data_IF_397735396830
#
_entry.id   IF_397735396830
#
_cell.length_a   1.000
_cell.length_b   1.000
_cell.length_c   1.000
_cell.angle_alpha   90.00
_cell.angle_beta   90.00
_cell.angle_gamma   90.00
#
_symmetry.space_group_name_H-M   'P 1'
#
loop_
_entity.id
_entity.type
_entity.pdbx_description
1 polymer ?
#
# COMPACT_ATOMS: atom_id res chain seq x y z
N UNK A 1 -4.33 -14.55 -22.57
CA UNK A 1 -3.58 -13.43 -22.36
C UNK A 1 -2.26 -13.74 -21.29
N UNK A 2 -1.59 -13.26 -21.63
CA UNK A 2 -0.06 -13.10 -20.92
C UNK A 2 0.48 -12.15 -19.66
N UNK A 3 0.67 -12.19 -18.67
CA UNK A 3 0.38 -11.19 -17.38
C UNK A 3 1.82 -11.21 -17.11
N UNK A 4 2.22 -9.84 -17.13
CA UNK A 4 3.50 -9.27 -16.23
C UNK A 4 3.15 -8.75 -15.08
N UNK A 5 3.67 -8.97 -13.91
CA UNK A 5 3.71 -8.14 -12.54
C UNK A 5 4.78 -8.20 -12.11
N UNK A 6 5.11 -6.51 -11.84
CA UNK A 6 6.08 -5.74 -11.63
C UNK A 6 6.04 -5.51 -9.75
N UNK A 7 7.29 -6.15 -9.41
CA UNK A 7 7.14 -5.84 -7.80
C UNK A 7 8.15 -8.02 -7.45
N UNK A 8 7.41 -7.54 -5.62
CA UNK A 8 8.80 -8.85 -5.54
C UNK A 8 7.44 -8.90 -3.77
N UNK A 9 6.81 -8.12 -3.54
CA UNK A 9 6.18 -8.01 -1.86
C UNK A 9 4.89 -8.78 -1.56
N UNK A 10 4.24 -8.95 -0.63
CA UNK A 10 3.14 -9.80 -0.53
C UNK A 10 1.95 -8.89 -1.08
N UNK A 11 1.94 -7.61 -1.48
CA UNK A 11 1.30 -7.57 -2.11
C UNK A 11 0.94 -8.29 -3.89
N UNK A 12 2.60 -7.76 -4.19
CA UNK A 12 2.53 -8.56 -5.32
C UNK A 12 1.90 -9.95 -5.45
N UNK A 13 2.32 -11.05 -4.48
CA UNK A 13 1.94 -11.96 -4.20
C UNK A 13 0.60 -12.23 -3.70
N UNK A 14 -0.53 -11.16 -3.25
CA UNK A 14 -1.85 -11.36 -3.79
C UNK A 14 -2.28 -10.49 -5.17
N UNK A 15 -1.57 -10.17 -5.26
CA UNK A 15 -2.60 -9.74 -6.77
C UNK A 15 -2.17 -10.65 -8.15
N UNK A 16 -0.78 -11.69 -7.77
CA UNK A 16 -0.40 -13.18 -8.65
C UNK A 16 -1.72 -14.26 -8.13
N UNK A 17 -1.74 -14.36 -7.25
CA UNK A 17 -3.22 -15.19 -6.85
C UNK A 17 -4.32 -14.68 -7.04
N UNK A 18 -4.83 -14.01 -7.21
CA UNK A 18 -6.06 -13.18 -7.53
C UNK A 18 -6.07 -12.92 -9.28
N UNK A 19 -4.87 -12.64 -10.32
CA UNK A 19 -4.89 -12.71 -11.55
C UNK A 19 -4.87 -14.03 -12.06
N UNK A 20 -4.32 -14.89 -10.69
CA UNK A 20 -4.48 -16.61 -11.63
C UNK A 20 -5.64 -17.09 -11.28
N UNK A 21 -6.49 -16.41 -11.13
CA UNK A 21 -8.10 -16.48 -10.55
C UNK A 21 -8.70 -16.64 -12.29
N UNK A 22 -8.39 -15.16 -13.00
CA UNK A 22 -9.11 -15.62 -14.68
C UNK A 22 -8.94 -16.39 -15.35
N UNK A 23 -9.91 -16.58 -15.69
CA UNK A 23 -10.22 -17.57 -16.99
C UNK A 23 -9.29 -17.00 -18.61
N UNK A 24 -9.21 -15.48 -18.36
CA UNK A 24 -8.21 -14.58 -19.48
C UNK A 24 -6.77 -15.09 -19.53
N UNK A 25 -6.47 -15.60 -18.19
CA UNK A 25 -4.98 -15.29 -18.08
C UNK A 25 -4.66 -16.94 -18.25
N UNK A 26 -3.74 -17.04 -19.42
CA UNK A 26 -2.61 -18.07 -19.94
C UNK A 26 -1.44 -18.83 -18.95
N UNK A 27 -0.73 -17.30 -18.56
CA UNK A 27 0.40 -17.17 -18.03
C UNK A 27 1.00 -16.32 -17.38
N UNK A 28 1.60 -15.56 -16.28
CA UNK A 28 1.77 -14.92 -15.45
C UNK A 28 3.28 -14.86 -15.08
N UNK A 29 4.07 -13.64 -15.35
CA UNK A 29 5.20 -13.60 -15.41
C UNK A 29 5.74 -12.41 -14.04
N UNK A 30 6.38 -12.65 -13.34
CA UNK A 30 6.57 -11.53 -11.99
C UNK A 30 8.05 -11.18 -12.40
N UNK A 31 8.34 -10.00 -11.85
CA UNK A 31 10.11 -9.38 -11.82
C UNK A 31 9.88 -8.76 -11.03
N UNK A 32 11.24 -8.60 -9.88
CA UNK A 32 11.66 -10.16 -9.20
C UNK A 32 10.94 -11.29 -9.13
N UNK A 33 9.37 -10.73 -8.51
CA UNK A 33 9.01 -11.83 -7.58
C UNK A 33 9.72 -12.41 -6.07
N UNK A 34 8.95 -13.34 -5.67
CA UNK A 34 9.49 -14.08 -4.35
C UNK A 34 8.71 -15.51 -4.54
N UNK A 35 9.53 -16.42 -3.49
CA UNK A 35 9.29 -17.62 -3.62
C UNK A 35 8.38 -18.16 -3.50
N UNK A 36 7.21 -17.23 -2.90
CA UNK A 36 5.78 -17.67 -2.71
C UNK A 36 4.96 -16.99 -4.05
N UNK A 37 5.56 -16.63 -5.21
CA UNK A 37 4.65 -15.93 -5.98
C UNK A 37 5.25 -17.30 -7.70
N UNK A 38 5.65 -17.80 -7.32
CA UNK A 38 6.67 -18.82 -8.16
C UNK A 38 5.76 -20.17 -7.93
N UNK A 39 4.70 -20.23 -7.26
CA UNK A 39 2.91 -21.30 -7.28
C UNK A 39 2.40 -20.71 -8.45
N UNK A 40 2.27 -19.21 -8.96
CA UNK A 40 1.91 -18.72 -9.51
C UNK A 40 2.10 -18.57 -10.83
N UNK A 41 3.55 -17.94 -10.66
CA UNK A 41 4.08 -17.24 -11.97
C UNK A 41 5.02 -17.65 -12.11
N UNK A 42 5.96 -17.80 -13.41
CA UNK A 42 7.30 -17.45 -13.52
C UNK A 42 7.90 -16.54 -13.02
N UNK A 43 8.67 -16.09 -11.73
CA UNK A 43 10.05 -15.02 -11.83
C UNK A 43 11.03 -14.79 -12.76
N UNK A 44 11.27 -13.50 -12.87
CA UNK A 44 12.50 -13.43 -13.67
C UNK A 44 13.91 -12.39 -12.91
N UNK A 45 14.20 -12.84 -13.38
CA UNK A 45 15.64 -12.14 -12.27
C UNK A 45 15.51 -10.58 -13.01
N UNK A 46 14.66 -9.57 -13.23
CA UNK A 46 14.55 -8.65 -13.80
C UNK A 46 13.90 -7.66 -12.38
N UNK A 47 15.01 -6.78 -12.42
CA UNK A 47 14.42 -5.61 -11.41
C UNK A 47 13.35 -4.28 -11.57
N UNK A 48 12.40 -3.82 -10.21
CA UNK A 48 11.36 -2.73 -11.09
C UNK A 48 12.16 -1.78 -11.38
N UNK A 49 12.68 -1.18 -11.61
CA UNK A 49 13.47 0.30 -11.86
C UNK A 49 14.70 0.09 -13.34
N UNK A 50 14.37 -1.34 -13.73
CA UNK A 50 15.26 -1.77 -14.77
C UNK A 50 14.04 -1.59 -15.98
N UNK A 51 14.04 -0.68 -16.23
CA UNK A 51 12.38 -0.59 -17.65
C UNK A 51 12.76 -0.74 -18.67
N UNK A 52 13.79 -0.57 -19.19
CA UNK A 52 14.51 -0.93 -20.43
C UNK A 52 14.72 -2.67 -20.72
N UNK A 53 14.92 -3.15 -19.46
CA UNK A 53 14.81 -4.60 -19.59
C UNK A 53 13.57 -4.99 -19.12
N UNK A 54 12.68 -4.53 -18.27
CA UNK A 54 11.16 -4.66 -18.42
C UNK A 54 10.68 -4.53 -19.95
N UNK A 55 10.76 -3.53 -20.68
CA UNK A 55 9.96 -3.66 -21.87
C UNK A 55 10.42 -4.22 -22.55
N UNK A 56 11.65 -5.12 -22.79
CA UNK A 56 12.32 -5.75 -23.91
C UNK A 56 11.73 -7.09 -23.84
N UNK A 57 11.65 -7.57 -22.16
CA UNK A 57 11.12 -8.68 -21.84
C UNK A 57 9.81 -8.92 -22.02
N UNK A 58 8.96 -7.66 -21.94
CA UNK A 58 7.42 -8.02 -22.34
C UNK A 58 7.36 -7.44 -23.55
N UNK A 59 7.93 -6.91 -24.67
CA UNK A 59 8.09 -7.35 -26.30
C UNK A 59 8.00 -8.87 -26.53
N UNK A 60 9.17 -9.09 -26.17
CA UNK A 60 9.87 -10.75 -26.47
C UNK A 60 9.26 -11.67 -25.77
N UNK A 61 8.56 -11.62 -25.15
CA UNK A 61 7.36 -12.95 -24.80
C UNK A 61 5.94 -12.03 -24.93
N UNK A 62 5.51 -11.40 -25.58
CA UNK A 62 4.50 -11.46 -26.09
C UNK A 62 3.25 -10.94 -24.94
N UNK A 63 3.70 -10.10 -24.06
CA UNK A 63 3.05 -9.43 -22.99
C UNK A 63 1.66 -8.68 -23.17
N UNK A 64 0.71 -9.00 -23.00
CA UNK A 64 -0.23 -8.84 -23.07
C UNK A 64 -1.07 -7.24 -22.04
N UNK A 65 -0.60 -7.95 -20.49
CA UNK A 65 -1.32 -6.91 -19.79
C UNK A 65 -0.23 -6.80 -18.82
N UNK A 66 0.73 -5.27 -18.41
CA UNK A 66 1.49 -5.52 -17.40
C UNK A 66 0.96 -4.71 -16.14
N UNK A 67 1.17 -4.73 -15.15
CA UNK A 67 0.12 -4.75 -13.49
C UNK A 67 1.72 -4.32 -12.92
N UNK A 68 1.90 -2.72 -12.49
CA UNK A 68 2.91 -2.68 -11.77
C UNK A 68 2.00 -1.77 -10.24
N UNK A 69 2.52 -3.44 -8.79
CA UNK A 69 2.09 -3.10 -7.78
C UNK A 69 3.13 -2.63 -6.76
N UNK A 70 4.24 -1.84 -7.35
CA UNK A 70 4.90 -0.76 -6.16
C UNK A 70 5.07 0.48 -6.65
N UNK A 71 5.71 1.67 -5.90
CA UNK A 71 5.34 3.02 -5.95
C UNK A 71 6.56 3.56 -6.56
N UNK A 72 8.20 2.88 -6.23
CA UNK A 72 9.36 3.77 -6.61
C UNK A 72 9.40 4.10 -8.28
N UNK A 73 9.03 2.46 -9.04
CA UNK A 73 9.29 2.43 -10.48
C UNK A 73 7.29 3.30 -11.65
N UNK A 74 6.32 3.54 -10.41
CA UNK A 74 5.49 4.19 -10.92
C UNK A 74 6.04 5.84 -10.98
N UNK A 75 6.32 6.18 -9.61
CA UNK A 75 6.84 7.55 -9.54
C UNK A 75 8.60 8.00 -10.70
N UNK A 76 8.39 6.10 -10.76
CA UNK A 76 9.79 6.71 -11.81
C UNK A 76 9.73 6.99 -12.98
N UNK A 77 8.37 6.24 -13.98
CA UNK A 77 7.96 6.81 -15.06
C UNK A 77 7.75 5.45 -15.51
N UNK A 78 7.74 4.70 -15.26
CA UNK A 78 7.25 3.08 -16.16
C UNK A 78 6.54 2.85 -16.64
N UNK A 79 5.24 3.65 -16.65
CA UNK A 79 3.89 3.56 -17.42
C UNK A 79 4.46 4.17 -18.35
N UNK A 80 4.61 5.19 -18.45
CA UNK A 80 5.24 5.90 -20.03
C UNK A 80 6.26 5.29 -20.54
N UNK A 81 7.19 4.85 -19.87
CA UNK A 81 7.99 3.54 -20.74
C UNK A 81 7.46 2.42 -21.68
N UNK A 82 6.82 2.15 -21.25
CA UNK A 82 5.73 0.83 -21.64
C UNK A 82 4.72 1.61 -22.65
N UNK A 83 3.78 2.52 -22.19
CA UNK A 83 2.86 3.23 -23.38
C UNK A 83 3.51 4.02 -24.27
N UNK A 84 4.78 4.19 -24.34
CA UNK A 84 5.99 4.76 -25.58
C UNK A 84 6.20 3.46 -26.60
N UNK A 85 6.47 2.47 -25.52
CA UNK A 85 6.26 1.21 -26.56
C UNK A 85 5.17 0.69 -27.13
N UNK A 86 3.94 1.10 -27.23
CA UNK A 86 2.61 0.76 -27.22
C UNK A 86 2.10 -0.78 -26.60
N UNK A 87 2.62 -0.71 -25.23
CA UNK A 87 2.63 -1.57 -24.56
C UNK A 87 1.77 -1.47 -23.34
N UNK A 88 0.16 -2.16 -23.24
CA UNK A 88 -0.94 -2.06 -22.31
C UNK A 88 -0.23 -2.33 -20.87
N UNK A 89 -0.08 -1.35 -19.91
CA UNK A 89 0.19 -1.31 -18.73
C UNK A 89 -0.86 -0.75 -17.96
N UNK A 90 -1.11 -1.19 -16.42
CA UNK A 90 -1.53 -0.94 -15.51
C UNK A 90 -1.47 -0.11 -14.38
N UNK A 91 -1.54 0.88 -14.09
CA UNK A 91 -0.43 2.05 -13.06
C UNK A 91 -0.79 3.62 -13.62
N UNK A 92 -0.92 4.45 -12.72
CA UNK A 92 -0.43 5.75 -13.06
C UNK A 92 0.62 6.40 -14.17
N UNK A 93 1.07 7.10 -15.06
CA UNK A 93 1.83 7.97 -15.32
C UNK A 93 2.63 8.59 -14.52
N UNK A 94 3.74 8.96 -14.86
CA UNK A 94 5.06 9.36 -13.66
C UNK A 94 3.94 11.21 -13.52
N UNK A 95 3.26 11.75 -14.03
CA UNK A 95 2.71 13.02 -14.18
C UNK A 95 1.60 13.10 -13.18
N UNK A 96 0.78 11.98 -13.37
CA UNK A 96 0.20 11.21 -11.94
C UNK A 96 0.08 10.82 -10.62
N UNK A 97 1.58 9.88 -11.06
CA UNK A 97 2.20 9.20 -10.03
C UNK A 97 2.27 10.12 -8.57
N UNK A 98 2.67 11.25 -9.27
CA UNK A 98 3.13 12.17 -7.83
C UNK A 98 2.21 12.81 -6.99
N UNK A 99 1.06 12.23 -7.13
CA UNK A 99 -0.01 11.97 -6.25
C UNK A 99 0.55 11.65 -4.74
N UNK A 100 1.30 10.51 -4.71
CA UNK A 100 1.87 9.73 -3.50
C UNK A 100 3.57 10.17 -4.01
N UNK A 101 4.47 10.53 -4.92
CA UNK A 101 5.29 10.47 -5.11
C UNK A 101 5.93 12.12 -4.55
N UNK A 102 5.03 13.25 -4.37
CA UNK A 102 4.82 14.48 -3.80
C UNK A 102 3.93 14.78 -2.37
N UNK A 103 4.70 14.72 -1.18
CA UNK A 103 3.25 15.23 -0.03
C UNK A 103 2.60 16.76 -0.33
N UNK A 104 4.16 17.60 -0.81
CA UNK A 104 3.70 18.61 -0.98
C UNK A 104 2.44 19.15 -1.95
N UNK A 105 2.57 18.46 -2.69
CA UNK A 105 1.52 18.75 -4.09
C UNK A 105 0.53 17.67 -3.75
N UNK A 106 0.35 17.43 -2.95
CA UNK A 106 -1.25 16.44 -2.76
C UNK A 106 -1.39 17.34 -1.67
N UNK A 107 -1.16 17.77 -0.85
CA UNK A 107 -1.81 19.02 0.24
C UNK A 107 -2.00 20.44 -0.85
N UNK A 108 -1.60 20.86 -1.70
CA UNK A 108 -1.90 21.79 -2.64
C UNK A 108 -2.91 21.64 -3.56
N UNK A 109 -2.63 20.46 -3.78
CA UNK A 109 -3.95 19.89 -4.47
C UNK A 109 -5.34 19.82 -3.92
N UNK A 110 -5.40 19.27 -2.45
CA UNK A 110 -6.53 19.00 -1.13
C UNK A 110 -7.26 20.66 -1.12
N UNK A 111 -6.04 21.50 -0.91
CA UNK A 111 -6.98 22.88 -0.35
C UNK A 111 -7.42 23.90 -1.96
N UNK A 112 -6.40 23.37 -2.60
CA UNK A 112 -6.99 24.16 -3.77
C UNK A 112 -7.98 23.63 -4.48
N UNK A 113 -8.64 22.20 -4.30
CA UNK A 113 -9.97 21.44 -4.75
C UNK A 113 -11.13 21.49 -3.80
N UNK A 114 -10.65 21.91 -1.99
CA UNK A 114 -10.91 22.04 -1.04
C UNK A 114 -11.74 20.47 -0.66
N UNK A 115 -10.37 19.75 -0.65
CA UNK A 115 -10.58 18.10 -0.40
C UNK A 115 -10.24 18.42 1.24
N UNK A 116 -11.00 17.58 2.26
CA UNK A 116 -10.45 17.53 3.52
C UNK A 116 -8.92 17.16 3.58
N UNK A 117 -8.76 17.86 4.69
CA UNK A 117 -6.89 17.06 4.98
C UNK A 117 -6.58 18.04 6.08
N UNK A 118 -5.49 17.87 6.91
CA UNK A 118 -4.57 18.73 8.16
C UNK A 118 -4.54 19.85 7.12
N UNK A 119 -4.44 20.75 8.62
CA UNK A 119 -3.91 22.09 7.57
C UNK A 119 -2.45 21.93 7.61
N UNK A 120 -1.89 22.60 6.76
CA UNK A 120 -0.38 22.28 6.70
C UNK A 120 0.50 23.81 6.04
N UNK A 121 1.79 23.58 5.73
CA UNK A 121 2.69 24.35 5.82
C UNK A 121 3.96 23.75 4.89
N UNK A 122 4.40 24.28 4.00
CA UNK A 122 5.29 23.55 2.97
C UNK A 122 6.52 24.64 3.08
N UNK A 123 8.10 24.06 3.22
CA UNK A 123 9.24 24.73 3.50
C UNK A 123 10.19 24.41 2.71
N UNK A 124 10.46 24.80 2.14
CA UNK A 124 12.45 24.44 1.77
C UNK A 124 13.60 25.04 2.35
N UNK A 125 13.06 25.89 3.21
CA UNK A 125 13.98 26.61 4.01
C UNK A 125 14.50 26.24 6.05
N UNK A 126 15.20 25.37 5.84
CA UNK A 126 15.16 25.18 7.56
C UNK A 126 15.13 26.30 8.54
N UNK A 127 15.44 27.80 8.01
CA UNK A 127 15.22 28.74 9.01
C UNK A 127 14.05 28.77 9.00
N UNK A 128 13.28 29.15 7.58
CA UNK A 128 11.92 29.73 7.96
C UNK A 128 10.76 28.48 8.58
N UNK A 129 11.18 27.36 8.33
CA UNK A 129 10.40 26.24 9.59
C UNK A 129 10.71 26.35 10.65
N UNK A 130 12.20 26.48 10.90
CA UNK A 130 12.25 26.71 12.93
C UNK A 130 11.42 27.91 12.98
N UNK A 131 11.67 29.00 12.35
CA UNK A 131 10.26 30.72 12.82
C UNK A 131 9.30 30.07 12.60
N UNK A 132 8.52 28.71 11.79
CA UNK A 132 7.21 28.66 11.75
C UNK A 132 6.92 27.85 13.05
N UNK A 133 7.94 27.07 13.83
CA UNK A 133 7.71 26.21 14.50
C UNK A 133 7.16 26.70 15.85
N UNK A 134 8.54 28.09 15.87
CA UNK A 134 8.45 28.86 17.36
C UNK A 134 6.84 29.19 17.22
N UNK A 135 5.86 29.41 16.77
CA UNK A 135 4.74 29.65 16.89
C UNK A 135 3.79 28.51 16.77
N UNK A 136 4.04 27.38 16.74
CA UNK A 136 2.95 26.20 16.13
C UNK A 136 2.81 25.90 17.41
N UNK A 137 1.42 25.32 17.71
CA UNK A 137 0.93 24.55 18.36
C UNK A 137 1.43 22.80 18.11
N UNK A 138 1.76 22.01 19.54
CA UNK A 138 1.53 20.66 19.60
C UNK A 138 0.85 19.83 19.98
N UNK A 139 0.66 18.65 19.60
CA UNK A 139 1.62 17.62 18.77
C UNK A 139 1.95 18.22 17.52
N UNK A 140 2.89 18.08 16.39
CA UNK A 140 2.33 18.56 14.88
C UNK A 140 3.61 17.51 14.67
N UNK A 141 2.76 17.28 12.71
CA UNK A 141 3.73 16.32 12.21
C UNK A 141 4.72 16.98 11.12
N UNK A 142 5.82 16.45 10.94
CA UNK A 142 6.65 16.81 10.17
C UNK A 142 7.24 15.32 9.10
N UNK A 143 6.69 15.86 7.68
CA UNK A 143 7.01 15.23 6.51
C UNK A 143 7.90 15.61 5.33
N UNK A 144 9.09 14.22 5.11
CA UNK A 144 9.87 14.17 4.17
C UNK A 144 8.96 14.54 2.66
N UNK A 145 9.42 15.70 1.97
CA UNK A 145 8.61 15.28 0.65
C UNK A 145 9.16 14.53 -0.10
N UNK A 146 8.25 13.40 -1.15
CA UNK A 146 8.88 11.94 -1.69
C UNK A 146 8.50 10.96 -1.13
N UNK A 147 9.16 9.84 -1.69
CA UNK A 147 9.49 8.53 -1.26
C UNK A 147 10.41 8.57 -0.14
N UNK A 148 9.89 8.06 1.00
CA UNK A 148 10.95 7.82 1.82
C UNK A 148 10.41 6.32 2.55
N UNK A 149 9.63 5.87 2.19
CA UNK A 149 9.74 4.21 2.89
C UNK A 149 8.74 4.46 4.09
N UNK A 150 7.51 5.04 3.94
CA UNK A 150 7.11 5.29 4.79
C UNK A 150 7.74 5.99 6.56
N UNK A 151 8.97 6.33 6.54
CA UNK A 151 10.30 6.62 8.04
C UNK A 151 10.35 8.02 7.45
N UNK A 152 9.85 9.19 6.96
CA UNK A 152 9.89 10.13 6.69
C UNK A 152 8.74 10.84 7.11
N UNK A 153 8.22 10.39 7.89
CA UNK A 153 7.02 10.88 9.02
C UNK A 153 7.59 11.12 10.36
N UNK A 154 7.46 12.16 11.12
CA UNK A 154 7.80 12.11 12.41
C UNK A 154 6.54 13.51 13.14
N UNK A 155 6.20 12.50 14.13
CA UNK A 155 5.21 13.30 14.86
C UNK A 155 5.83 13.75 16.20
N UNK A 156 5.76 15.35 16.31
CA UNK A 156 6.52 16.02 17.48
C UNK A 156 5.89 16.32 18.11
N UNK A 157 5.97 16.18 19.80
CA UNK A 157 5.27 16.34 20.67
C UNK A 157 5.64 17.56 21.34
N UNK A 158 6.64 18.05 21.21
CA UNK A 158 7.60 19.44 22.02
C UNK A 158 8.36 20.12 20.56
N UNK A 159 8.51 21.29 21.04
CA UNK A 159 9.07 22.13 20.30
C UNK A 159 10.41 21.72 20.00
N UNK A 160 11.38 21.01 21.47
CA UNK A 160 12.45 20.51 20.69
C UNK A 160 12.43 18.82 19.85
N UNK A 161 11.43 18.39 20.13
CA UNK A 161 11.51 17.07 18.76
C UNK A 161 11.37 17.75 17.43
N UNK A 162 10.74 19.02 17.41
CA UNK A 162 10.27 19.43 16.21
C UNK A 162 11.76 20.07 15.42
N UNK A 163 12.41 20.80 16.50
CA UNK A 163 13.63 21.34 16.02
C UNK A 163 14.68 19.95 15.68
N UNK A 164 14.59 18.85 16.25
CA UNK A 164 15.44 18.23 16.03
C UNK A 164 15.44 17.28 14.79
N UNK A 165 13.67 17.37 14.64
CA UNK A 165 12.83 16.87 12.83
C UNK A 165 13.52 17.91 11.96
N UNK A 166 13.61 18.89 12.16
CA UNK A 166 13.89 20.02 10.87
C UNK A 166 15.38 19.12 10.68
N UNK A 167 16.26 19.40 11.59
CA UNK A 167 17.57 19.06 11.73
C UNK A 167 17.66 17.60 10.83
N UNK A 168 16.73 16.74 11.57
CA UNK A 168 17.17 15.26 10.50
C UNK A 168 16.80 15.40 9.06
N UNK A 169 15.39 16.11 8.73
CA UNK A 169 15.01 16.05 7.84
C UNK A 169 15.32 17.45 6.56
N UNK A 170 15.81 18.35 6.61
CA UNK A 170 16.46 19.39 5.89
C UNK A 170 17.58 19.32 6.15
N UNK A 171 18.11 19.48 6.94
CA UNK A 171 20.17 19.26 7.40
C UNK A 171 20.65 18.30 7.14
N UNK A 172 20.22 17.53 7.98
CA UNK A 172 21.15 15.97 7.67
C UNK A 172 20.66 15.10 6.65
N UNK A 173 19.79 15.22 5.84
CA UNK A 173 19.45 15.32 4.82
C UNK A 173 19.03 13.73 4.62
N UNK A 174 18.63 12.89 6.14
CA UNK A 174 18.43 11.35 6.16
C UNK A 174 17.37 10.55 5.35
N UNK A 175 16.76 11.06 5.09
CA UNK A 175 15.80 10.92 3.82
C UNK A 175 16.12 11.03 2.82
N UNK A 176 17.31 12.15 1.87
CA UNK A 176 17.91 12.33 0.66
C UNK A 176 17.55 13.71 0.48
N UNK A 177 17.03 13.49 -1.13
CA UNK A 177 16.69 14.27 -1.82
C UNK A 177 15.16 14.86 -1.53
N UNK A 178 14.69 14.11 -0.47
CA UNK A 178 12.97 14.15 0.13
C UNK A 178 13.09 15.30 1.44
N UNK A 179 14.45 15.16 1.43
CA UNK A 179 14.44 16.32 2.65
C UNK A 179 14.22 18.02 2.26
N UNK A 180 14.50 18.20 0.76
CA UNK A 180 15.30 19.15 0.43
C UNK A 180 13.60 19.82 0.45
N UNK A 181 12.52 19.27 0.69
CA UNK A 181 11.00 20.20 0.65
C UNK A 181 10.21 19.62 2.16
N UNK A 182 10.09 20.30 2.88
CA UNK A 182 9.42 19.72 4.30
C UNK A 182 7.89 20.11 4.02
N UNK A 183 6.65 19.49 4.59
CA UNK A 183 5.25 19.31 4.83
C UNK A 183 4.95 19.32 6.29
N UNK A 184 5.01 20.66 7.04
CA UNK A 184 4.49 20.37 8.61
C UNK A 184 2.84 20.48 8.89
N UNK A 185 2.04 19.98 9.31
CA UNK A 185 0.97 19.38 9.09
C UNK A 185 0.51 19.37 10.60
N UNK A 186 -0.72 19.83 10.74
CA UNK A 186 -1.80 19.69 12.06
C UNK A 186 -1.51 17.98 12.33
N UNK A 187 -1.60 17.85 13.55
CA UNK A 187 -1.54 16.60 13.97
C UNK A 187 -3.15 15.82 14.10
N UNK A 188 -3.80 15.22 13.31
CA UNK A 188 -5.17 15.12 13.40
C UNK A 188 -5.16 13.61 14.28
N UNK A 189 -6.32 14.13 15.19
CA UNK A 189 -6.97 12.85 16.09
C UNK A 189 -7.91 11.86 15.55
N UNK A 190 -7.65 10.67 16.06
CA UNK A 190 -9.10 9.67 15.11
C UNK A 190 -8.85 8.54 14.75
N UNK A 191 -9.10 7.63 14.23
CA UNK A 191 -9.12 6.47 13.59
C UNK A 191 -8.42 6.29 12.47
N UNK A 192 -7.64 5.78 11.82
CA UNK A 192 -7.11 5.65 10.37
C UNK A 192 -7.76 4.60 9.90
N UNK A 193 -8.20 4.73 8.56
CA UNK A 193 -8.74 3.49 7.69
C UNK A 193 -8.24 4.27 6.37
N UNK A 194 -7.94 2.66 5.71
CA UNK A 194 -7.41 2.66 4.29
C UNK A 194 -8.88 2.40 3.43
N UNK A 195 -8.91 2.74 1.91
CA UNK A 195 -9.60 2.74 1.14
C UNK A 195 -8.90 3.09 -0.34
N UNK A 196 -8.89 1.82 -0.98
CA UNK A 196 -8.25 1.26 -2.64
C UNK A 196 -9.37 1.71 -3.09
N UNK A 197 -9.17 1.87 -3.98
CA UNK A 197 -9.75 2.21 -5.22
C UNK A 197 -9.30 2.69 -6.81
N UNK A 198 -10.03 1.89 -7.49
CA UNK A 198 -9.70 1.90 -8.92
C UNK A 198 -10.23 3.11 -9.94
N UNK A 199 -9.33 3.37 -10.63
CA UNK A 199 -9.66 4.74 -11.30
C UNK A 199 -9.36 4.58 -12.51
N UNK A 200 -9.94 4.70 -13.69
CA UNK A 200 -9.77 5.18 -15.51
C UNK A 200 -9.59 6.34 -15.75
N UNK A 201 -9.22 7.32 -14.86
CA UNK A 201 -9.20 8.97 -15.28
C UNK A 201 -10.28 9.81 -15.05
N UNK A 202 -11.26 9.12 -15.39
CA UNK A 202 -12.63 9.51 -14.72
C UNK A 202 -13.75 9.25 -13.62
N UNK A 203 -13.42 8.11 -13.84
CA UNK A 203 -14.71 7.22 -12.92
C UNK A 203 -13.74 6.50 -12.15
N UNK A 204 -14.05 6.49 -10.59
CA UNK A 204 -13.76 5.99 -9.20
C UNK A 204 -14.76 4.81 -8.75
N UNK A 205 -14.15 3.73 -8.66
CA UNK A 205 -14.93 2.64 -7.62
C UNK A 205 -14.11 2.60 -6.83
N UNK A 206 -14.65 2.45 -5.55
CA UNK A 206 -13.98 2.16 -4.60
C UNK A 206 -13.89 0.62 -4.04
N UNK A 207 -12.73 0.19 -3.32
CA UNK A 207 -12.88 -1.41 -3.08
C UNK A 207 -13.60 -1.31 -1.65
N UNK A 208 -13.58 -2.48 -1.15
CA UNK A 208 -14.19 -2.82 0.69
C UNK A 208 -13.05 -1.86 1.30
N UNK A 209 -13.24 -1.62 2.75
CA UNK A 209 -12.23 -0.61 3.37
C UNK A 209 -11.58 -1.95 4.38
N UNK A 210 -10.14 -1.08 4.69
CA UNK A 210 -9.47 -1.80 5.67
C UNK A 210 -8.60 -1.19 6.45
N UNK A 211 -7.99 -1.82 7.55
CA UNK A 211 -7.66 -1.05 9.15
C UNK A 211 -6.24 -1.43 8.96
N UNK A 212 -5.40 -1.15 9.10
CA UNK A 212 -3.69 -1.51 9.19
C UNK A 212 -3.37 -0.72 10.48
N UNK A 213 -1.95 -1.25 10.92
CA UNK A 213 -1.42 -1.21 11.85
C UNK A 213 0.29 -1.03 12.01
N UNK A 214 0.09 0.15 11.71
CA UNK A 214 1.62 0.57 11.24
C UNK A 214 2.72 0.53 12.91
N UNK A 215 2.74 0.33 13.58
CA UNK A 215 3.35 0.25 14.84
C UNK A 215 4.33 -1.39 14.96
N UNK A 216 5.70 -1.60 15.11
CA UNK A 216 6.47 -2.79 15.27
C UNK A 216 5.60 -3.43 16.30
N UNK A 217 5.45 -2.59 17.35
CA UNK A 217 5.12 -3.48 18.62
C UNK A 217 3.46 -3.23 18.95
N UNK A 218 3.10 -4.40 19.96
CA UNK A 218 1.95 -4.64 20.75
C UNK A 218 1.64 -3.22 21.42
N UNK A 219 0.35 -3.03 21.15
CA UNK A 219 0.14 -1.45 21.87
C UNK A 219 0.56 -0.48 21.25
N UNK A 220 -0.02 -0.76 19.62
CA UNK A 220 0.96 0.44 19.03
C UNK A 220 2.43 1.50 19.85
N UNK A 221 3.11 0.41 19.91
CA UNK A 221 4.11 0.90 20.52
C UNK A 221 5.31 0.81 19.26
N UNK A 222 6.63 1.38 19.33
CA UNK A 222 8.17 1.48 18.60
C UNK A 222 7.90 2.35 17.77
N UNK A 223 8.87 1.64 16.73
CA UNK A 223 8.69 1.94 15.31
C UNK A 223 7.78 2.23 14.30
N UNK A 224 7.19 3.04 13.80
CA UNK A 224 6.46 2.87 12.20
C UNK A 224 7.24 1.69 11.31
N UNK A 225 6.48 1.25 10.68
CA UNK A 225 6.61 -0.03 9.96
C UNK A 225 5.73 0.20 8.40
N UNK A 226 5.77 -0.82 7.25
CA UNK A 226 4.98 -0.75 6.11
C UNK A 226 3.59 -1.15 7.13
N UNK A 227 3.90 -2.04 7.74
CA UNK A 227 2.05 -2.69 8.18
C UNK A 227 2.58 -3.95 8.90
N UNK A 228 2.18 -3.90 10.06
CA UNK A 228 2.48 -5.27 10.79
C UNK A 228 1.02 -5.86 10.64
N UNK A 229 0.07 -5.60 10.14
CA UNK A 229 -1.50 -6.71 9.93
C UNK A 229 -2.31 -5.51 9.62
N UNK A 230 -3.21 -6.02 9.44
CA UNK A 230 -4.35 -5.73 8.49
C UNK A 230 -5.67 -6.25 8.81
N UNK A 231 -6.97 -5.81 8.50
CA UNK A 231 -7.97 -6.49 8.43
C UNK A 231 -9.33 -5.62 7.46
N UNK A 232 -10.46 -6.26 7.19
CA UNK A 232 -11.42 -5.78 6.63
C UNK A 232 -12.44 -6.53 6.55
N UNK A 233 -13.62 -5.49 6.35
CA UNK A 233 -13.79 -4.48 6.62
C UNK A 233 -13.56 -3.86 7.68
N UNK A 234 -13.44 -2.61 7.62
CA UNK A 234 -13.49 -1.66 9.11
C UNK A 234 -15.21 -1.35 9.65
N UNK A 235 -15.15 -1.34 10.83
CA UNK A 235 -16.48 -1.50 11.09
C UNK A 235 -16.28 0.11 11.36
N UNK A 236 -15.29 0.85 11.44
CA UNK A 236 -15.55 2.29 11.47
C UNK A 236 -15.83 2.99 10.41
N UNK A 237 -15.80 2.35 9.54
CA UNK A 237 -16.39 2.80 7.79
C UNK A 237 -17.34 2.90 7.72
N UNK A 238 -18.36 3.51 8.20
CA UNK A 238 -19.86 3.10 7.97
C UNK A 238 -20.77 3.65 7.08
N UNK A 239 -21.59 3.47 6.39
CA UNK A 239 -22.30 4.17 5.76
C UNK A 239 -22.23 5.27 5.49
N UNK A 240 -22.65 6.35 6.66
CA UNK A 240 -22.00 7.55 6.44
C UNK A 240 -20.99 8.28 6.63
N UNK A 241 -19.95 7.36 7.24
CA UNK A 241 -18.60 7.57 6.47
C UNK A 241 -18.22 7.65 4.87
N UNK A 242 -19.08 6.92 4.23
CA UNK A 242 -18.73 6.15 2.94
C UNK A 242 -19.60 7.51 2.00
N UNK A 243 -20.82 7.83 2.36
CA UNK A 243 -21.93 8.75 1.88
C UNK A 243 -20.64 10.14 1.60
N UNK A 244 -19.90 10.84 2.66
CA UNK A 244 -19.22 11.54 2.94
C UNK A 244 -17.92 11.70 1.89
N UNK A 245 -16.80 10.65 2.08
CA UNK A 245 -16.24 10.46 1.16
C UNK A 245 -16.34 10.39 -0.28
N UNK A 246 -17.53 9.64 -0.78
CA UNK A 246 -18.32 9.89 -2.14
C UNK A 246 -18.13 11.49 -2.75
N UNK A 247 -19.06 11.81 -1.72
CA UNK A 247 -19.22 13.23 -2.14
C UNK A 247 -17.97 14.15 -1.95
N UNK A 248 -17.48 14.12 -1.10
CA UNK A 248 -15.88 15.29 -0.91
C UNK A 248 -14.86 15.56 -0.83
N UNK A 249 -14.54 13.69 -0.90
CA UNK A 249 -13.40 13.36 -1.34
C UNK A 249 -12.84 12.01 -2.88
N UNK A 250 -13.86 10.94 -2.37
CA UNK A 250 -13.29 10.28 -4.20
C UNK A 250 -13.15 11.46 -5.27
N UNK A 251 -14.25 11.25 -6.08
CA UNK A 251 -14.58 12.20 -7.00
C UNK A 251 -13.72 13.23 -6.92
N UNK A 252 -13.97 14.11 -6.19
CA UNK A 252 -13.47 15.25 -5.52
C UNK A 252 -11.65 15.37 -6.20
N UNK A 253 -11.03 14.40 -5.77
CA UNK A 253 -9.89 13.73 -6.31
C UNK A 253 -9.68 13.20 -7.43
N UNK A 254 -10.44 12.47 -8.06
CA UNK A 254 -10.19 12.34 -9.53
C UNK A 254 -10.38 13.37 -10.49
N UNK A 255 -11.21 14.70 -10.45
CA UNK A 255 -11.39 15.60 -10.65
C UNK A 255 -10.51 16.71 -10.95
N UNK A 256 -9.96 16.62 -9.38
CA UNK A 256 -9.03 17.61 -9.19
C UNK A 256 -7.32 17.29 -10.40
N UNK A 257 -7.31 15.74 -10.12
CA UNK A 257 -6.32 15.51 -11.27
C UNK A 257 -6.47 16.22 -12.70
N UNK A 258 -7.48 15.02 -13.42
CA UNK A 258 -7.72 15.74 -14.51
C UNK A 258 -7.83 17.72 -15.14
N UNK A 259 -7.90 18.14 -13.82
CA UNK A 259 -8.30 19.65 -13.67
C UNK A 259 -7.06 20.09 -14.19
N UNK A 260 -5.64 19.55 -13.20
CA UNK A 260 -4.24 19.80 -13.39
C UNK A 260 -3.62 19.20 -14.38
N UNK A 261 -3.78 18.54 -15.72
CA UNK A 261 -3.32 18.10 -16.64
C UNK A 261 -3.00 17.06 -16.29
N UNK A 262 -3.31 15.95 -15.25
CA UNK A 262 -2.66 14.48 -14.77
C UNK A 262 -3.73 13.61 -14.37
N UNK A 263 -4.63 13.42 -15.25
CA UNK A 263 -5.41 12.32 -15.56
C UNK A 263 -4.60 10.85 -15.30
N UNK A 264 -5.23 10.50 -13.75
CA UNK A 264 -5.13 8.96 -13.21
C UNK A 264 -5.84 8.24 -13.76
N UNK A 265 -4.61 7.05 -13.95
CA UNK A 265 -5.44 5.16 -14.51
C UNK A 265 -4.51 4.77 -13.35
N UNK A 266 -5.76 3.76 -12.58
CA UNK A 266 -4.79 2.94 -11.41
C UNK A 266 -5.24 2.97 -10.76
N UNK A 267 -4.65 2.28 -9.09
CA UNK A 267 -5.19 2.64 -7.90
C UNK A 267 -4.87 4.02 -7.19
N UNK A 268 -5.65 4.15 -6.47
CA UNK A 268 -5.79 5.35 -6.06
C UNK A 268 -5.70 4.82 -4.49
N UNK A 269 -5.09 4.74 -3.21
CA UNK A 269 -5.50 4.49 -1.81
C UNK A 269 -5.33 5.77 -1.17
N UNK A 270 -6.82 5.80 -0.35
CA UNK A 270 -7.19 6.82 0.59
C UNK A 270 -6.82 6.29 1.90
N UNK A 271 -5.82 7.05 2.54
CA UNK A 271 -5.23 7.08 4.08
C UNK A 271 -6.25 7.94 4.47
N UNK A 272 -6.88 7.80 5.12
CA UNK A 272 -8.20 8.25 5.80
C UNK A 272 -8.16 8.20 7.50
N UNK A 273 -8.34 9.89 8.23
CA UNK A 273 -8.55 9.90 9.34
C UNK A 273 -9.90 10.44 9.63
N UNK A 274 -10.55 9.29 10.74
CA UNK A 274 -12.26 9.92 11.32
C UNK A 274 -12.04 10.45 11.96
N UNK A 275 -12.14 11.64 11.75
CA UNK A 275 -12.11 12.71 13.07
C UNK A 275 -13.25 13.34 13.86
N UNK A 276 -13.64 14.14 14.92
CA UNK A 276 -14.66 14.83 15.44
C UNK A 276 -15.25 15.57 13.73
N UNK A 277 -14.36 16.10 13.01
CA UNK A 277 -15.03 17.04 12.48
C UNK A 277 -15.27 16.38 11.00
N UNK A 278 -15.46 15.05 10.90
CA UNK A 278 -15.47 14.03 9.62
C UNK A 278 -14.01 13.77 9.36
N UNK A 279 -14.42 12.84 8.43
CA UNK A 279 -13.36 11.80 7.55
C UNK A 279 -12.87 12.80 6.45
N UNK A 280 -11.01 12.34 7.25
CA UNK A 280 -10.46 14.02 6.51
C UNK A 280 -9.04 12.93 5.39
N UNK A 281 -8.64 13.63 4.39
CA UNK A 281 -7.53 12.79 4.16
C UNK A 281 -6.26 12.55 4.92
N UNK A 282 -5.52 11.58 5.25
CA UNK A 282 -4.02 11.40 5.59
C UNK A 282 -3.17 12.11 4.86
N UNK A 283 -3.25 10.92 4.21
CA UNK A 283 -2.47 10.45 2.78
C UNK A 283 -3.17 10.01 1.45
N UNK A 284 -2.45 10.22 0.34
CA UNK A 284 -2.40 9.42 -0.79
C UNK A 284 -1.41 8.50 -1.50
N UNK A 285 -2.12 7.45 -2.18
CA UNK A 285 -0.84 6.17 -2.25
C UNK A 285 -1.30 5.70 -3.91
N UNK A 286 -0.47 6.10 -4.86
CA UNK A 286 -0.69 6.02 -5.67
C UNK A 286 -0.63 4.12 -6.43
N UNK A 287 -1.05 3.26 -5.68
CA UNK A 287 -0.30 1.93 -5.69
C UNK A 287 -1.90 1.07 -4.83
N UNK A 288 -1.35 -0.27 -5.00
CA UNK A 288 -2.43 -1.08 -3.87
C UNK A 288 -1.35 -0.98 -2.26
N UNK A 289 -2.07 -1.36 -1.64
CA UNK A 289 -1.30 -0.89 -0.24
C UNK A 289 -1.23 -2.61 -0.18
N UNK A 290 0.77 -2.56 0.86
CA UNK A 290 1.14 -3.67 2.00
C UNK A 290 0.89 -3.08 2.97
N UNK A 291 0.23 -4.26 3.79
CA UNK A 291 -0.81 -5.72 3.49
C UNK A 291 -2.15 -5.71 3.73
N UNK A 292 -2.45 -4.32 2.78
CA UNK A 292 -4.12 -3.96 2.78
C UNK A 292 -4.90 -4.89 1.58
N UNK A 293 -3.55 -4.89 0.33
CA UNK A 293 -3.88 -6.17 -0.23
C UNK A 293 -4.54 -7.33 0.01
N UNK A 294 -3.64 -7.85 0.82
CA UNK A 294 -3.87 -8.94 1.23
C UNK A 294 -5.36 -9.79 1.72
N UNK A 295 -6.03 -8.45 2.54
CA UNK A 295 -7.02 -8.76 3.17
C UNK A 295 -8.08 -8.17 2.31
N UNK A 296 -7.67 -7.72 1.21
CA UNK A 296 -9.04 -6.75 0.36
C UNK A 296 -9.43 -8.12 -1.02
N UNK A 297 -8.18 -8.22 -1.62
CA UNK A 297 -8.20 -9.67 -2.84
C UNK A 297 -8.67 -10.69 -2.57
N UNK A 298 -8.44 -11.37 -1.80
CA UNK A 298 -9.19 -12.72 -1.13
C UNK A 298 -10.93 -12.07 -1.07
N UNK A 299 -11.45 -10.89 -0.29
CA UNK A 299 -13.11 -10.73 -0.67
C UNK A 299 -13.38 -10.22 -1.69
N UNK A 300 -12.57 -9.61 -2.84
CA UNK A 300 -13.26 -9.60 -4.21
C UNK A 300 -13.48 -10.70 -5.11
N UNK A 301 -15.00 -10.44 -5.53
CA UNK A 301 -15.73 -11.41 -6.40
C UNK A 301 -15.42 -11.14 -7.97
N UNK A 302 -15.17 -9.89 -8.11
CA UNK A 302 -14.89 -9.61 -10.01
C UNK A 302 -13.77 -10.08 -9.85
N UNK A 303 -13.91 -10.22 -11.25
CA UNK A 303 -12.35 -10.67 -12.32
C UNK A 303 -11.36 -9.19 -12.00
N UNK A 304 -10.48 -9.62 -11.47
CA UNK A 304 -9.14 -8.26 -11.27
C UNK A 304 -8.83 -8.07 -12.99
N UNK A 305 -8.97 -8.42 -13.49
CA UNK A 305 -8.48 -8.68 -15.12
C UNK A 305 -9.58 -7.23 -15.62
N UNK A 306 -10.81 -7.87 -15.57
CA UNK A 306 -11.61 -7.25 -15.80
C UNK A 306 -11.72 -5.37 -15.73
N UNK A 307 -11.47 -5.65 -14.85
CA UNK A 307 -10.73 -4.16 -13.95
C UNK A 307 -10.17 -2.95 -14.43
N UNK A 308 -8.83 -4.29 -14.63
CA UNK A 308 -7.29 -3.88 -15.11
C UNK A 308 -7.59 -2.91 -16.49
N UNK A 309 -8.69 -3.75 -17.06
CA UNK A 309 -8.70 -3.43 -18.55
C UNK A 309 -9.61 -2.41 -18.68
N UNK A 310 -10.66 -2.51 -17.84
CA UNK A 310 -11.80 -1.24 -17.97
C UNK A 310 -10.74 0.07 -17.19
N UNK A 311 -10.38 -0.10 -16.33
CA UNK A 311 -9.14 1.12 -16.05
C UNK A 311 -8.40 2.24 -17.03
N UNK A 312 -7.99 0.66 -17.63
CA UNK A 312 -6.84 1.63 -18.91
C UNK A 312 -7.90 1.92 -20.17
N UNK A 313 -8.59 1.23 -20.61
CA UNK A 313 -9.92 1.49 -21.60
C UNK A 313 -10.63 2.70 -21.07
N UNK A 314 -11.31 3.44 -20.11
CA UNK A 314 -11.87 4.27 -19.62
C UNK A 314 -13.14 3.70 -19.54
N UNK A 315 -13.55 2.54 -18.87
CA UNK A 315 -14.63 1.97 -19.34
C UNK A 315 -14.90 1.06 -17.71
N UNK A 316 -14.36 1.87 -16.87
CA UNK A 316 -14.64 1.27 -15.76
C UNK A 316 -16.10 1.26 -15.23
N UNK A 317 -16.90 2.70 -15.37
CA UNK A 317 -18.18 2.85 -15.13
C UNK A 317 -19.36 1.95 -15.29
N UNK A 318 -18.91 0.95 -17.18
CA UNK A 318 -19.56 -0.42 -17.17
C UNK A 318 -19.29 -1.97 -16.07
N UNK A 319 -17.96 -1.53 -15.11
CA UNK A 319 -17.79 -2.50 -13.94
C UNK A 319 -18.56 -2.66 -12.69
N UNK A 320 -19.08 -3.91 -12.86
CA UNK A 320 -19.48 -4.51 -11.25
C UNK A 320 -19.05 -4.68 -10.18
N UNK A 321 -18.74 -3.79 -9.37
CA UNK A 321 -17.31 -4.18 -8.62
C UNK A 321 -18.11 -4.78 -7.12
N UNK A 322 -17.89 -5.81 -7.02
CA UNK A 322 -18.37 -6.74 -6.07
C UNK A 322 -17.23 -7.42 -4.95
N UNK A 323 -17.69 -7.87 -3.90
CA UNK A 323 -16.70 -8.00 -2.81
C UNK A 323 -17.67 -9.01 -2.11
N UNK A 324 -17.33 -10.20 -1.54
CA UNK A 324 -17.63 -11.21 -0.42
C UNK A 324 -18.02 -10.19 0.69
N UNK A 325 -19.38 -10.50 1.20
CA UNK A 325 -20.54 -10.46 2.41
C UNK A 325 -19.55 -11.34 3.66
N UNK A 326 -18.00 -11.29 4.14
CA UNK A 326 -17.54 -12.08 4.73
C UNK A 326 -16.22 -10.49 5.39
N UNK A 327 -15.21 -11.28 6.41
CA UNK A 327 -14.21 -10.46 6.83
C UNK A 327 -12.86 -11.30 6.33
N UNK A 328 -11.86 -10.65 6.42
CA UNK A 328 -10.23 -10.89 6.39
C UNK A 328 -9.83 -10.38 7.50
N UNK A 329 -8.58 -11.26 8.02
CA UNK A 329 -7.61 -10.44 8.79
C UNK A 329 -6.07 -11.26 8.27
N UNK A 330 -5.16 -10.32 7.75
CA UNK A 330 -4.01 -10.20 7.83
C UNK A 330 -2.99 -10.18 9.27
N UNK A 331 -2.40 -11.38 9.45
CA UNK A 331 -1.03 -11.21 10.28
C UNK A 331 0.28 -10.97 9.75
N UNK A 332 1.24 -10.04 9.93
CA UNK A 332 2.23 -10.15 9.21
C UNK A 332 3.37 -11.01 10.42
N UNK A 333 4.30 -11.78 9.79
CA UNK A 333 5.28 -12.45 10.34
C UNK A 333 6.37 -11.69 9.70
N UNK A 334 7.09 -11.12 10.59
CA UNK A 334 8.67 -10.15 10.53
C UNK A 334 9.71 -11.03 11.30
N UNK A 335 10.75 -10.61 10.60
CA UNK A 335 12.18 -11.06 11.37
C UNK A 335 12.54 -10.17 12.32
N UNK A 336 12.69 -10.69 13.68
CA UNK A 336 13.03 -9.95 15.01
C UNK A 336 13.84 -9.10 14.20
N UNK A 337 13.73 -7.76 14.78
CA UNK A 337 14.49 -6.65 14.74
C UNK A 337 13.74 -5.56 13.86
N UNK A 338 12.89 -6.02 12.72
CA UNK A 338 12.26 -5.42 11.64
C UNK A 338 11.98 -4.01 12.20
N UNK A 339 11.70 -3.11 12.16
CA UNK A 339 12.27 -2.47 10.86
C UNK A 339 13.49 -1.72 11.02
N UNK A 340 14.40 -2.05 11.62
CA UNK A 340 15.80 -1.57 12.12
C UNK A 340 17.12 -2.42 11.37
N UNK A 341 16.80 -3.56 12.07
CA UNK A 341 18.24 -4.80 11.63
C UNK A 341 17.55 -5.87 12.08
N UNK A 342 18.11 -7.13 11.23
CA UNK A 342 17.33 -8.62 11.10
C UNK A 342 18.32 -9.37 10.67
N UNK A 343 18.05 -10.68 11.03
CA UNK A 343 18.93 -11.77 10.64
C UNK A 343 18.05 -12.12 9.33
N UNK A 344 18.65 -12.67 7.67
CA UNK A 344 17.90 -13.61 6.88
C UNK A 344 18.84 -14.63 6.84
N UNK A 345 17.68 -15.62 6.17
CA UNK A 345 17.85 -17.05 5.65
C UNK A 345 17.51 -18.08 6.73
N UNK A 346 16.77 -17.64 7.15
CA UNK A 346 16.03 -18.77 7.99
C UNK A 346 15.53 -19.44 7.16
N UNK A 347 14.92 -21.29 7.44
CA UNK A 347 14.35 -22.29 6.67
C UNK A 347 13.06 -21.38 7.45
N UNK A 348 11.99 -21.64 6.63
CA UNK A 348 10.34 -21.81 6.84
C UNK A 348 9.70 -22.53 7.07
N UNK A 349 8.88 -23.15 7.95
CA UNK A 349 8.39 -24.63 7.55
C UNK A 349 7.08 -24.74 8.18
N UNK A 350 6.11 -25.49 7.65
CA UNK A 350 4.64 -24.99 7.41
C UNK A 350 3.98 -24.85 6.48
N UNK A 351 4.57 -23.96 5.64
CA UNK A 351 3.73 -23.47 4.63
C UNK A 351 3.06 -24.11 3.72
N UNK A 352 3.37 -25.95 3.55
CA UNK A 352 2.36 -26.44 3.02
C UNK A 352 1.24 -26.99 4.10
N UNK A 353 0.86 -26.46 5.18
CA UNK A 353 -0.22 -26.81 5.40
C UNK A 353 -1.35 -25.66 4.72
N UNK A 354 -1.14 -24.65 4.05
CA UNK A 354 -1.93 -23.86 3.86
C UNK A 354 -2.68 -24.44 2.21
N UNK A 355 -1.36 -25.71 1.96
CA UNK A 355 -2.40 -26.11 0.37
C UNK A 355 -3.49 -26.65 0.67
N UNK A 356 -4.35 -26.46 0.20
CA UNK A 356 -6.03 -27.06 -0.26
C UNK A 356 -6.55 -26.49 0.88
N UNK A 357 -6.79 -25.42 1.79
CA UNK A 357 -7.35 -24.75 2.59
C UNK A 357 -7.52 -23.69 2.36
N UNK A 358 -9.43 -23.80 2.11
CA UNK A 358 -10.09 -22.86 1.57
C UNK A 358 -10.01 -21.78 2.90
N UNK A 359 -9.74 -20.47 2.25
CA UNK A 359 -10.07 -19.05 3.32
C UNK A 359 -8.86 -18.83 4.21
N UNK A 360 -7.88 -19.45 3.60
CA UNK A 360 -6.40 -19.48 4.53
C UNK A 360 -5.63 -19.18 3.56
N UNK A 361 -4.52 -18.45 3.50
CA UNK A 361 -3.74 -17.81 2.61
C UNK A 361 -2.53 -17.28 3.25
N UNK A 362 -1.40 -17.77 2.84
CA UNK A 362 -0.27 -17.41 2.83
C UNK A 362 0.58 -16.20 1.60
N UNK A 363 0.67 -15.16 2.05
CA UNK A 363 1.01 -13.96 1.34
C UNK A 363 2.61 -13.61 1.21
N UNK A 364 3.72 -14.36 0.88
CA UNK A 364 4.86 -14.09 0.84
C UNK A 364 5.33 -12.45 0.50
N UNK A 365 6.28 -12.47 1.41
CA UNK A 365 6.80 -10.93 1.18
C UNK A 365 8.68 -11.11 0.87
N UNK A 366 9.41 -11.30 1.90
CA UNK A 366 10.71 -11.53 2.17
C UNK A 366 10.90 -12.83 2.26
N UNK A 367 10.86 -13.49 1.05
CA UNK A 367 11.47 -14.79 0.88
C UNK A 367 12.42 -15.55 -0.36
N UNK A 368 12.96 -16.19 -0.42
CA UNK A 368 13.71 -16.73 -1.40
C UNK A 368 14.16 -18.17 -1.17
N UNK A 369 13.99 -19.22 -2.73
CA UNK A 369 14.34 -20.05 -2.48
C UNK A 369 15.93 -20.74 -2.41
N UNK A 370 16.02 -21.48 -2.10
CA UNK A 370 17.35 -22.01 -1.70
C UNK A 370 17.87 -23.50 -1.61
N UNK A 371 18.54 -24.45 -1.80
CA UNK A 371 18.98 -25.70 -1.61
C UNK A 371 17.62 -26.36 -0.68
N UNK A 372 18.05 -25.60 0.78
CA UNK A 372 17.88 -25.75 1.74
C UNK A 372 16.31 -25.71 1.88
N UNK A 373 15.68 -25.02 1.10
CA UNK A 373 13.96 -25.02 1.20
C UNK A 373 14.20 -22.71 0.80
N UNK A 374 12.62 -22.99 1.27
CA UNK A 374 12.24 -21.52 1.20
C UNK A 374 12.80 -21.18 2.88
N UNK A 375 13.35 -19.75 2.61
CA UNK A 375 13.79 -18.71 3.62
C UNK A 375 13.96 -17.51 3.89
N UNK A 376 13.85 -16.87 4.94
CA UNK A 376 13.61 -16.05 5.07
C UNK A 376 14.98 -14.65 4.30
N UNK A 377 14.09 -13.79 3.83
CA UNK A 377 14.94 -13.03 2.98
C UNK A 377 14.29 -11.21 3.01
N UNK A 378 13.99 -10.72 3.87
CA UNK A 378 13.42 -9.93 4.11
C UNK A 378 12.94 -9.10 5.85
N UNK A 379 12.69 -8.06 6.46
CA UNK A 379 12.17 -7.78 7.38
C UNK A 379 10.51 -8.15 7.64
N UNK A 380 9.62 -7.84 6.68
CA UNK A 380 8.51 -8.63 6.66
C UNK A 380 8.48 -9.85 5.94
N UNK A 381 8.41 -11.08 5.97
CA UNK A 381 8.36 -12.14 5.51
C UNK A 381 7.02 -13.05 5.23
N UNK A 382 5.97 -12.82 5.60
CA UNK A 382 4.70 -13.45 5.49
C UNK A 382 3.67 -12.52 5.50
N UNK A 383 2.30 -12.63 5.49
CA UNK A 383 1.40 -12.46 5.78
C UNK A 383 0.81 -13.24 5.56
N UNK A 384 0.04 -14.26 6.85
CA UNK A 384 -0.63 -14.94 7.24
C UNK A 384 -2.23 -14.51 7.27
N UNK A 385 -2.91 -14.87 6.14
CA UNK A 385 -4.11 -14.21 5.82
C UNK A 385 -5.67 -15.20 6.26
N UNK A 386 -6.60 -14.91 7.11
CA UNK A 386 -7.45 -16.03 6.79
C UNK A 386 -9.00 -15.19 6.98
N UNK A 387 -9.83 -15.48 5.64
CA UNK A 387 -11.66 -15.39 6.44
C UNK A 387 -11.97 -15.86 7.13
N UNK A 388 -13.36 -15.39 7.46
CA UNK A 388 -14.46 -15.42 8.43
C UNK A 388 -15.16 -15.36 8.25
N UNK A 389 -16.52 -15.29 9.00
CA UNK A 389 -18.32 -15.04 8.43
C UNK A 389 -18.53 -13.52 9.28
N UNK A 390 -17.67 -13.05 9.83
CA UNK A 390 -17.57 -12.06 10.47
C UNK A 390 -15.63 -11.39 10.74
N UNK A 391 -15.32 -10.17 11.70
CA UNK A 391 -14.09 -10.07 11.78
C UNK A 391 -13.75 -10.99 13.04
N UNK A 392 -14.11 -10.98 14.16
CA UNK A 392 -13.64 -11.74 15.18
C UNK A 392 -13.34 -13.69 14.35
N UNK A 393 -14.36 -14.15 13.87
CA UNK A 393 -14.02 -15.50 13.59
C UNK A 393 -12.52 -15.26 12.36
N UNK A 394 -12.82 -14.33 11.59
CA UNK A 394 -11.13 -14.03 10.61
C UNK A 394 -10.18 -14.01 11.51
N UNK A 395 -10.27 -13.15 12.40
CA UNK A 395 -9.01 -12.79 13.21
C UNK A 395 -8.90 -14.12 14.11
N UNK A 396 -9.67 -14.67 14.51
CA UNK A 396 -8.88 -16.10 15.66
C UNK A 396 -8.76 -16.89 14.28
N UNK A 397 -9.18 -17.44 13.26
CA UNK A 397 -8.85 -17.95 12.13
C UNK A 397 -7.35 -17.68 11.53
N UNK A 398 -6.95 -16.52 11.61
CA UNK A 398 -5.70 -15.74 11.08
C UNK A 398 -4.57 -16.53 12.21
N UNK A 399 -5.02 -16.34 13.47
CA UNK A 399 -4.13 -16.04 14.54
C UNK A 399 -3.55 -18.07 14.95
N UNK A 400 -4.77 -18.67 14.49
CA UNK A 400 -4.66 -20.13 14.38
C UNK A 400 -3.80 -20.13 13.69
N UNK A 401 -3.85 -20.01 12.93
CA UNK A 401 -3.07 -20.27 10.96
C UNK A 401 -1.51 -19.93 11.60
N UNK A 402 -0.71 -18.78 12.34
CA UNK A 402 0.27 -18.32 12.80
C UNK A 402 0.67 -19.06 13.39
N UNK A 403 0.27 -19.64 13.87
CA UNK A 403 1.05 -21.03 14.82
C UNK A 403 1.64 -22.10 13.59
N UNK A 404 0.98 -22.29 12.52
CA UNK A 404 1.08 -23.40 11.45
C UNK A 404 2.69 -23.18 10.91
N UNK A 405 2.86 -21.74 10.77
CA UNK A 405 4.69 -21.50 10.36
C UNK A 405 5.63 -21.50 11.46
N UNK A 406 6.90 -21.58 10.86
CA UNK A 406 7.40 -21.80 11.88
C UNK A 406 8.87 -21.20 11.06
N UNK A 407 9.85 -20.04 12.08
CA UNK A 407 10.45 -19.83 11.20
C UNK A 407 11.56 -19.10 12.49
N UNK A 408 13.23 -19.50 12.42
CA UNK A 408 14.37 -19.01 13.67
C UNK A 408 13.58 -16.76 13.48
N UNK A 409 13.96 -16.78 14.51
CA UNK A 409 13.92 -15.10 15.00
C UNK A 409 12.48 -14.56 14.39
N UNK A 410 11.01 -15.57 14.49
CA UNK A 410 10.10 -14.83 13.97
C UNK A 410 9.10 -14.24 14.87
N UNK A 411 8.92 -12.82 14.22
CA UNK A 411 7.92 -11.88 14.97
C UNK A 411 6.80 -11.59 14.48
N UNK A 412 5.97 -11.39 15.53
CA UNK A 412 4.58 -10.61 14.73
C UNK A 412 3.77 -9.92 16.21
N UNK A 413 2.82 -9.36 15.98
CA UNK A 413 2.00 -8.36 16.56
C UNK A 413 0.74 -9.62 17.47
N UNK A 414 0.61 -9.36 18.50
CA UNK A 414 -0.60 -10.27 19.56
C UNK A 414 -2.18 -9.66 19.20
N UNK A 415 -1.93 -8.33 19.01
CA UNK A 415 -2.42 -7.38 18.97
C UNK A 415 -4.07 -7.30 18.19
N UNK A 416 -3.29 -7.62 16.49
CA UNK A 416 -3.97 -7.03 15.23
C UNK A 416 -5.49 -7.64 15.20
N UNK A 417 -6.33 -6.34 14.95
CA UNK A 417 -7.48 -6.48 14.92
C UNK A 417 -8.18 -6.02 16.03
N UNK A 418 -7.51 -5.82 17.21
CA UNK A 418 -7.47 -5.18 18.40
C UNK A 418 -9.17 -4.55 19.07
N UNK A 419 -9.04 -3.49 18.01
CA UNK A 419 -10.01 -2.30 17.50
C UNK A 419 -11.49 -2.96 17.04
N UNK A 420 -11.31 -4.16 16.42
CA UNK A 420 -12.29 -5.05 16.50
C UNK A 420 -13.52 -5.24 17.77
N UNK A 421 -13.12 -5.22 18.92
CA UNK A 421 -13.43 -5.74 20.25
C UNK A 421 -14.02 -4.20 20.59
N UNK A 422 -14.23 -2.67 19.66
CA UNK A 422 -14.50 -1.63 20.16
C UNK A 422 -15.66 -1.15 19.90
N UNK A 423 -15.87 -1.89 18.39
CA UNK A 423 -16.70 -2.00 17.87
C UNK A 423 -18.33 -2.12 17.96
#
# INVERSE_FOLDING_TARGET
MKVLIVGSGGREHAIAWKVAQSPKVDKIYCAPGNAGIEEFAECVPIQAMEFDKLVAFAKEQAIDLTVVGMDDPLVGGIVDAFEAEGLRVFGPRKNAAILEGSKAFSKDLMKKYNIPTAAYETFTDASAALAYLEKADFPIVLKADGLALGKGVLICNTLEEAKDGVKTIMEDKKFGTAGNTMVVEEFMTGREVSVLSYVDGKTIKTMTSAQDHKRAGDGDTGLNTGGMGTFSPSPFYTEEVDAFCKKYIYQATVDAMVAEGREFKGIIFFGLMLTEKGPRVLEYNARFGDPEAQVVLPRMKTDIIDVFEACIDGTLDQIDLQFEDNAAVCVVLASDGYPVKYDKGFVIRGLDKFKDKDGYYVFHAGSKRTEEGIVTNGGRVLGVTAKGKDLKEARANAYAAVEWIDFENKYYRHDIGKAIDEA
#
